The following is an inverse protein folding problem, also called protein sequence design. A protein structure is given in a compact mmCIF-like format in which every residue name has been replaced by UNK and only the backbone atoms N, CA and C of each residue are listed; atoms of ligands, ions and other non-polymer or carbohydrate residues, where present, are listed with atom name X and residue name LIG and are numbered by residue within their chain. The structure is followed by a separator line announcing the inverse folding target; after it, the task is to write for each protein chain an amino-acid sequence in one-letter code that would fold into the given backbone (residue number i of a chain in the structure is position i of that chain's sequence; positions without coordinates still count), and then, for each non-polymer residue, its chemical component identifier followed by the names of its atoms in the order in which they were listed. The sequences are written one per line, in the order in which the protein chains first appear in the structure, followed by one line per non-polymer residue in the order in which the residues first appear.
data_IF_921589523140
#
_entry.id   IF_921589523140
#
_cell.length_a   1.000
_cell.length_b   1.000
_cell.length_c   1.000
_cell.angle_alpha   90.00
_cell.angle_beta   90.00
_cell.angle_gamma   90.00
#
_symmetry.space_group_name_H-M   'P 1'
#
loop_
_entity.id
_entity.type
_entity.pdbx_description
1 polymer ?
#
# COMPACT_ATOMS: atom_id res chain seq x y z
N UNK A 1 -9.78 -8.58 1.23
CA UNK A 1 -8.82 -8.94 0.16
C UNK A 1 -7.13 -8.36 0.54
N UNK A 2 -5.94 -8.93 -0.15
CA UNK A 2 -4.75 -8.68 0.00
C UNK A 2 -4.34 -8.38 -0.72
N UNK A 3 -3.25 -7.28 -0.38
CA UNK A 3 -2.46 -6.44 -1.40
C UNK A 3 -1.01 -6.50 -0.81
N UNK A 4 0.44 -6.87 -1.76
CA UNK A 4 1.38 -7.36 -1.55
C UNK A 4 2.18 -5.78 -1.65
N UNK A 5 2.92 -5.54 -0.59
CA UNK A 5 3.89 -4.28 -0.94
C UNK A 5 5.56 -4.08 -1.48
N UNK A 6 5.15 -3.55 -2.39
CA UNK A 6 6.53 -3.73 -3.48
C UNK A 6 7.61 -3.14 -2.19
N UNK A 7 7.65 -2.02 -1.39
CA UNK A 7 8.25 -1.54 -0.68
C UNK A 7 7.89 -1.38 0.70
N UNK A 8 8.53 -2.05 1.79
CA UNK A 8 7.96 -2.21 3.39
C UNK A 8 8.38 -1.15 3.82
N UNK A 9 9.15 -0.26 3.76
CA UNK A 9 9.68 1.05 4.63
C UNK A 9 8.51 1.83 4.30
N UNK A 10 7.61 1.65 3.03
CA UNK A 10 6.70 2.61 2.94
C UNK A 10 5.05 2.35 3.95
N UNK A 11 5.74 0.93 4.53
CA UNK A 11 4.63 0.57 6.23
C UNK A 11 4.79 1.74 7.58
N UNK A 12 6.60 1.96 7.17
CA UNK A 12 6.11 2.28 8.29
C UNK A 12 5.96 3.30 9.34
N UNK A 13 5.14 3.21 10.57
CA UNK A 13 4.87 4.47 10.82
C UNK A 13 3.33 4.39 11.14
N UNK A 14 3.04 3.55 10.02
CA UNK A 14 1.34 2.81 10.03
C UNK A 14 1.18 2.08 11.04
N UNK A 15 -0.23 2.27 11.12
CA UNK A 15 -0.54 1.24 12.64
C UNK A 15 -2.25 1.33 12.28
N UNK A 16 -2.46 -0.06 12.69
CA UNK A 16 -4.23 -0.47 12.45
C UNK A 16 -5.13 0.80 12.52
N UNK A 17 -5.83 0.92 11.50
CA UNK A 17 -7.26 1.99 12.18
C UNK A 17 -6.47 2.74 11.34
N UNK A 18 -5.47 3.68 10.57
CA UNK A 18 -5.02 4.71 10.01
C UNK A 18 -5.83 4.14 8.60
N UNK A 19 -6.12 5.93 8.09
CA UNK A 19 -6.55 5.98 6.91
C UNK A 19 -5.34 5.89 5.51
N UNK A 20 -5.54 5.77 5.52
CA UNK A 20 -4.07 5.53 3.88
C UNK A 20 -4.94 5.54 2.47
N UNK A 21 -4.46 6.66 1.51
CA UNK A 21 -4.31 6.16 0.24
C UNK A 21 -3.26 5.34 -0.50
N UNK A 22 -3.39 4.11 -1.57
CA UNK A 22 -2.87 3.91 -1.99
C UNK A 22 -2.66 3.70 -3.74
N UNK A 23 -1.97 3.81 -4.74
CA UNK A 23 -1.82 3.32 -5.88
C UNK A 23 -1.28 1.34 -5.74
N UNK A 24 -2.64 1.07 -6.84
CA UNK A 24 -1.74 -0.51 -7.43
C UNK A 24 -1.52 -0.72 -8.40
N UNK A 25 -0.43 -1.53 -8.84
CA UNK A 25 -0.32 -1.99 -10.24
C UNK A 25 -0.85 -3.52 -9.85
N UNK A 26 -1.60 -3.87 -11.24
CA UNK A 26 -2.01 -4.58 -11.32
C UNK A 26 -1.27 -5.74 -12.96
N UNK A 27 -1.04 -5.40 -13.03
CA UNK A 27 -0.08 -5.86 -14.82
C UNK A 27 0.75 -7.35 -14.31
N UNK A 28 1.05 -7.73 -13.36
CA UNK A 28 1.37 -8.83 -13.47
C UNK A 28 0.24 -9.96 -12.27
N UNK A 29 -1.06 -9.85 -12.85
CA UNK A 29 -1.51 -11.05 -12.06
C UNK A 29 -1.83 -10.68 -10.82
N UNK A 30 -1.16 -10.01 -9.67
CA UNK A 30 -1.20 -9.61 -8.32
C UNK A 30 -1.58 -8.39 -8.09
N UNK A 31 -2.43 -7.49 -6.67
CA UNK A 31 -2.73 -6.45 -6.67
C UNK A 31 -1.49 -5.93 -5.69
N UNK A 32 -0.25 -5.31 -6.47
CA UNK A 32 1.07 -4.73 -5.80
C UNK A 32 1.01 -3.13 -5.95
N UNK A 33 0.68 -2.59 -4.40
CA UNK A 33 1.19 -0.92 -4.06
C UNK A 33 2.35 -0.93 -4.20
N UNK A 34 2.38 0.36 -5.30
CA UNK A 34 3.37 0.81 -5.58
C UNK A 34 3.76 2.34 -5.03
N UNK A 35 2.88 2.72 -4.40
CA UNK A 35 2.90 4.48 -3.89
C UNK A 35 1.79 4.04 -2.67
N UNK A 36 2.20 4.52 -1.84
CA UNK A 36 1.47 4.97 -0.46
C UNK A 36 1.76 5.75 0.66
N UNK A 37 0.30 6.43 0.84
CA UNK A 37 0.36 8.19 1.26
C UNK A 37 -0.31 7.70 2.62
N UNK A 38 -0.39 8.80 3.39
CA UNK A 38 -1.33 8.75 4.32
C UNK A 38 -2.39 9.60 3.87
N UNK A 39 -4.03 9.07 4.15
CA UNK A 39 -5.10 9.89 3.88
C UNK A 39 -4.46 11.38 5.26
N UNK A 40 -4.27 12.21 4.52
CA UNK A 40 -4.87 13.53 6.08
C UNK A 40 -5.87 13.71 4.94
#
# INVERSE_FOLDING_TARGET
MMFKVADPESLKGLKKGDAINFSVDNSAGGFVITDLQSAQ
#
